data_IF_485573134993
#
_entry.id   IF_485573134993
#
_cell.length_a   1.000
_cell.length_b   1.000
_cell.length_c   1.000
_cell.angle_alpha   90.00
_cell.angle_beta   90.00
_cell.angle_gamma   90.00
#
_symmetry.space_group_name_H-M   'P 1'
#
loop_
_entity.id
_entity.type
_entity.pdbx_description
1 polymer ?
#
# COMPACT_ATOMS: atom_id res chain seq x y z
N UNK A 1 57.50 5.33 -14.59
CA UNK A 1 56.47 5.58 -15.32
C UNK A 1 55.70 3.96 -14.59
N UNK A 2 55.15 4.30 -13.54
CA UNK A 2 54.42 3.14 -12.97
C UNK A 2 53.09 3.77 -11.60
N UNK A 3 52.60 5.25 -11.85
CA UNK A 3 52.08 5.48 -10.78
C UNK A 3 50.23 5.65 -11.62
N UNK A 4 50.31 5.17 -12.62
CA UNK A 4 49.11 4.91 -13.29
C UNK A 4 48.27 3.54 -13.67
N UNK A 5 48.97 2.91 -13.29
CA UNK A 5 48.68 1.37 -13.36
C UNK A 5 47.92 0.94 -12.41
N UNK A 6 48.64 0.83 -11.23
CA UNK A 6 48.10 0.63 -9.39
C UNK A 6 46.90 1.34 -9.41
N UNK A 7 46.50 2.72 -9.69
CA UNK A 7 44.92 3.23 -9.32
C UNK A 7 43.76 2.66 -9.97
N UNK A 8 44.43 2.11 -11.40
CA UNK A 8 43.32 1.34 -12.51
C UNK A 8 42.86 0.29 -11.47
N UNK A 9 43.58 -0.52 -10.71
CA UNK A 9 42.98 -1.86 -10.21
C UNK A 9 42.07 -1.58 -8.79
N UNK A 10 43.08 -0.46 -8.27
CA UNK A 10 42.00 -0.25 -7.02
C UNK A 10 41.05 0.32 -7.73
N UNK A 11 41.17 1.01 -8.27
CA UNK A 11 39.28 1.82 -9.12
C UNK A 11 38.80 0.74 -9.29
N UNK A 12 38.92 -0.15 -10.14
CA UNK A 12 37.80 -1.43 -10.45
C UNK A 12 37.72 -2.19 -9.48
N UNK A 13 38.50 -2.24 -8.59
CA UNK A 13 38.52 -3.19 -6.96
C UNK A 13 36.86 -2.88 -6.45
N UNK A 14 36.97 -0.80 -6.34
CA UNK A 14 35.87 -0.45 -5.59
C UNK A 14 34.76 -0.19 -6.39
N UNK A 15 34.54 -0.69 -7.72
CA UNK A 15 33.09 -0.69 -8.90
C UNK A 15 32.40 -2.53 -8.53
N UNK A 16 33.12 -3.00 -8.06
CA UNK A 16 33.02 -4.46 -8.15
C UNK A 16 32.36 -5.13 -6.58
N UNK A 17 32.33 -4.03 -6.00
CA UNK A 17 31.77 -4.79 -4.35
C UNK A 17 31.10 -3.60 -3.36
N UNK A 18 29.95 -3.13 -4.39
CA UNK A 18 28.88 -2.21 -4.22
C UNK A 18 27.41 -3.13 -4.30
N UNK A 19 27.31 -4.04 -2.83
CA UNK A 19 25.98 -5.23 -3.28
C UNK A 19 24.55 -3.99 -3.06
N UNK A 20 24.62 -3.90 -4.55
CA UNK A 20 22.73 -3.26 -4.91
C UNK A 20 21.65 -4.06 -4.20
N UNK A 21 20.68 -3.44 -3.93
CA UNK A 21 19.65 -3.77 -3.09
C UNK A 21 19.05 -5.16 -3.92
N UNK A 22 18.86 -5.86 -3.90
CA UNK A 22 18.02 -7.44 -4.51
C UNK A 22 16.63 -6.81 -4.12
N UNK A 23 16.12 -5.73 -4.99
CA UNK A 23 14.50 -5.56 -5.00
C UNK A 23 13.77 -6.88 -4.64
N UNK A 24 13.77 -7.51 -6.07
CA UNK A 24 12.88 -8.94 -6.02
C UNK A 24 12.78 -9.46 -4.50
N UNK A 25 14.13 -10.08 -3.95
CA UNK A 25 14.10 -11.02 -2.27
C UNK A 25 13.89 -9.39 -1.49
N UNK A 26 13.78 -8.61 -1.40
CA UNK A 26 12.32 -7.91 -0.60
C UNK A 26 10.97 -7.70 -0.51
N UNK A 27 10.70 -8.07 -1.70
CA UNK A 27 9.36 -7.51 -2.17
C UNK A 27 9.28 -8.78 -1.64
N UNK A 28 9.83 -10.35 -1.98
CA UNK A 28 9.51 -11.54 -0.87
C UNK A 28 9.59 -11.58 0.51
N UNK A 29 10.24 -11.05 0.55
CA UNK A 29 10.56 -11.09 2.25
C UNK A 29 9.04 -10.22 3.18
N UNK A 30 8.88 -9.43 2.26
CA UNK A 30 8.05 -8.35 2.58
C UNK A 30 6.52 -9.25 2.90
N UNK A 31 6.33 -9.84 1.72
CA UNK A 31 5.13 -10.35 0.88
C UNK A 31 4.90 -11.52 2.02
N UNK A 32 6.00 -12.37 2.67
CA UNK A 32 6.21 -13.20 3.44
C UNK A 32 6.01 -13.10 5.27
N UNK A 33 6.49 -12.15 5.23
CA UNK A 33 5.24 -11.37 6.75
C UNK A 33 4.33 -10.97 6.25
N UNK A 34 3.67 -10.32 5.34
CA UNK A 34 1.99 -10.69 4.78
C UNK A 34 1.53 -11.58 4.91
N UNK A 35 1.97 -12.67 4.59
CA UNK A 35 1.39 -13.96 4.97
C UNK A 35 1.01 -14.55 6.24
N UNK A 36 2.00 -14.42 6.95
CA UNK A 36 2.41 -14.68 8.62
C UNK A 36 1.53 -13.87 9.12
N UNK A 37 1.35 -12.56 8.66
CA UNK A 37 0.09 -11.45 9.18
C UNK A 37 -1.24 -12.83 8.62
N UNK A 38 -1.33 -12.86 7.82
CA UNK A 38 -2.65 -13.28 7.07
C UNK A 38 -3.55 -14.73 8.25
N UNK A 39 -2.31 -15.26 7.92
CA UNK A 39 -2.14 -16.59 8.46
C UNK A 39 -2.96 -16.52 9.86
N UNK A 40 -2.25 -15.99 10.49
CA UNK A 40 -2.42 -15.72 12.19
C UNK A 40 -4.11 -14.76 12.50
N UNK A 41 -4.23 -14.17 11.47
CA UNK A 41 -5.55 -13.00 11.68
C UNK A 41 -6.68 -13.50 10.48
N UNK A 42 -6.45 -14.34 9.56
CA UNK A 42 -7.59 -14.39 8.41
C UNK A 42 -9.01 -15.79 9.11
N UNK A 43 -8.73 -15.93 9.85
CA UNK A 43 -9.90 -17.00 10.57
C UNK A 43 -10.51 -16.07 11.23
N UNK A 44 -9.88 -14.50 11.75
CA UNK A 44 -10.73 -13.76 12.22
C UNK A 44 -12.26 -13.05 11.07
N UNK A 45 -12.16 -13.35 10.29
CA UNK A 45 -13.53 -13.18 9.62
C UNK A 45 -14.56 -14.18 9.20
N UNK A 46 -15.72 -13.78 9.11
CA UNK A 46 -16.28 -14.75 8.64
C UNK A 46 -16.31 -14.77 7.82
N UNK A 47 -16.93 -16.62 6.82
CA UNK A 47 -16.99 -17.27 5.60
C UNK A 47 -17.03 -16.09 4.69
N UNK A 48 -18.54 -15.53 4.76
CA UNK A 48 -18.75 -14.82 3.33
C UNK A 48 -17.64 -13.71 3.12
N UNK A 49 -17.12 -12.61 4.57
CA UNK A 49 -16.32 -11.64 4.01
C UNK A 49 -15.04 -12.51 3.53
N UNK A 50 -14.35 -13.22 4.08
CA UNK A 50 -13.39 -14.02 3.87
C UNK A 50 -12.89 -14.48 2.44
N UNK A 51 -14.41 -15.31 2.28
CA UNK A 51 -14.29 -15.50 0.32
C UNK A 51 -14.08 -14.21 -0.56
N UNK A 52 -14.92 -13.17 0.01
CA UNK A 52 -15.01 -12.12 -1.22
C UNK A 52 -13.47 -11.47 -0.92
N UNK A 53 -12.81 -11.32 0.66
CA UNK A 53 -11.41 -10.88 0.67
C UNK A 53 -10.41 -12.00 -0.18
N UNK A 54 -10.51 -13.17 -0.66
CA UNK A 54 -9.74 -13.49 -0.53
C UNK A 54 -9.62 -13.80 -2.74
N UNK A 55 -11.42 -13.84 -2.72
CA UNK A 55 -11.33 -13.36 -4.31
C UNK A 55 -10.45 -12.04 -5.05
N UNK A 56 -10.66 -11.19 -4.14
CA UNK A 56 -9.70 -9.96 -4.31
C UNK A 56 -8.04 -9.89 -3.85
N UNK A 57 -8.01 -10.74 -3.15
CA UNK A 57 -6.96 -10.79 -3.72
C UNK A 57 -6.12 -11.42 -4.35
N UNK A 58 -6.99 -12.85 -4.78
CA UNK A 58 -6.35 -13.41 -6.04
C UNK A 58 -5.96 -12.52 -7.15
N UNK A 59 -7.04 -11.62 -7.21
CA UNK A 59 -7.48 -10.58 -8.47
C UNK A 59 -6.39 -9.55 -8.62
N UNK A 60 -5.92 -9.44 -7.18
CA UNK A 60 -4.53 -7.98 -6.97
C UNK A 60 -3.62 -8.85 -7.48
N UNK A 61 -2.74 -10.12 -6.73
CA UNK A 61 -2.03 -11.24 -7.13
C UNK A 61 -1.42 -11.24 -8.70
N UNK A 62 -2.27 -11.76 -9.38
CA UNK A 62 -2.45 -11.94 -10.92
C UNK A 62 -2.80 -10.83 -11.74
N UNK A 63 -3.01 -9.41 -11.23
CA UNK A 63 -2.91 -8.03 -11.84
C UNK A 63 -4.60 -8.44 -12.99
N UNK A 64 -5.27 -8.96 -11.77
CA UNK A 64 -6.60 -9.00 -13.00
C UNK A 64 -7.23 -7.18 -13.26
N UNK A 65 -7.21 -6.68 -13.97
CA UNK A 65 -8.75 -5.86 -14.02
C UNK A 65 -10.07 -5.89 -13.45
N UNK A 66 -10.37 -4.72 -13.06
CA UNK A 66 -11.76 -4.47 -11.91
C UNK A 66 -13.12 -5.02 -13.15
N UNK A 67 -12.88 -5.08 -14.15
CA UNK A 67 -14.11 -5.57 -14.89
C UNK A 67 -13.97 -7.47 -15.50
N UNK A 68 -12.30 -8.06 -15.45
CA UNK A 68 -12.96 -9.10 -15.92
C UNK A 68 -13.14 -9.89 -14.86
N UNK A 69 -14.15 -11.25 -15.15
CA UNK A 69 -14.44 -12.28 -14.94
C UNK A 69 -13.17 -13.16 -14.26
N UNK A 70 -13.33 -13.73 -13.53
CA UNK A 70 -12.55 -14.56 -12.68
C UNK A 70 -13.31 -16.23 -12.86
N UNK A 71 -12.14 -16.78 -12.80
CA UNK A 71 -12.73 -18.84 -13.04
C UNK A 71 -13.06 -18.60 -11.68
N UNK A 72 -13.95 -19.51 -11.31
CA UNK A 72 -14.61 -20.03 -10.32
C UNK A 72 -13.27 -21.18 -9.73
N UNK A 73 -13.38 -22.18 -10.42
CA UNK A 73 -12.12 -23.64 -10.57
C UNK A 73 -10.69 -22.47 -9.91
N UNK A 74 -10.57 -22.04 -10.78
CA UNK A 74 -8.64 -21.12 -10.87
C UNK A 74 -8.53 -20.61 -9.07
N UNK A 75 -9.97 -19.70 -8.86
CA UNK A 75 -9.75 -19.30 -7.61
C UNK A 75 -9.99 -20.15 -6.39
N UNK A 76 -10.90 -21.26 -6.65
CA UNK A 76 -10.68 -22.38 -5.80
C UNK A 76 -9.69 -23.33 -5.20
N UNK A 77 -9.04 -23.57 -6.77
CA UNK A 77 -7.37 -24.18 -6.76
C UNK A 77 -6.48 -22.91 -5.82
N UNK A 78 -6.36 -21.79 -6.33
CA UNK A 78 -5.57 -21.10 -5.30
C UNK A 78 -5.76 -20.70 -4.24
N UNK A 79 -6.98 -21.08 -4.06
CA UNK A 79 -7.24 -20.46 -2.04
C UNK A 79 -6.90 -21.89 -1.78
N UNK A 80 -7.36 -23.07 -1.86
CA UNK A 80 -6.20 -23.93 -1.11
C UNK A 80 -4.96 -23.87 -1.26
N UNK A 81 -4.28 -24.11 -2.21
CA UNK A 81 -2.36 -23.63 -2.46
C UNK A 81 -2.37 -22.20 -0.83
N UNK A 82 -3.24 -21.66 -0.99
CA UNK A 82 -2.85 -19.97 -0.26
C UNK A 82 -3.26 -20.43 1.58
N UNK A 83 -4.46 -21.36 1.64
CA UNK A 83 -4.73 -21.63 3.17
C UNK A 83 -3.22 -23.00 3.54
N UNK A 84 -3.27 -23.53 2.55
CA UNK A 84 -2.39 -24.37 2.63
C UNK A 84 -0.97 -24.24 3.49
N UNK A 85 -0.42 -22.74 2.50
CA UNK A 85 0.94 -21.91 2.80
C UNK A 85 1.14 -21.55 4.12
N UNK A 86 -0.37 -20.67 4.46
CA UNK A 86 -0.83 -20.08 5.80
C UNK A 86 -0.96 -21.16 6.76
N UNK A 87 -1.49 -22.20 7.10
CA UNK A 87 -1.14 -23.50 7.85
C UNK A 87 0.28 -24.06 8.07
N UNK A 88 0.89 -23.78 7.24
CA UNK A 88 2.78 -23.76 7.46
C UNK A 88 3.35 -22.86 8.19
N UNK A 89 2.81 -21.32 8.08
CA UNK A 89 3.31 -20.28 8.45
C UNK A 89 2.79 -19.74 10.12
N UNK A 90 1.65 -20.00 10.02
CA UNK A 90 0.79 -19.54 11.16
C UNK A 90 1.73 -19.34 12.42
N UNK A 91 2.77 -20.17 12.76
CA UNK A 91 3.52 -20.72 13.89
C UNK A 91 4.96 -20.11 13.88
N UNK A 92 5.07 -19.06 12.59
CA UNK A 92 6.31 -18.59 12.26
C UNK A 92 6.53 -17.38 12.86
N UNK A 93 7.82 -16.61 12.74
CA UNK A 93 8.28 -15.20 13.69
C UNK A 93 8.57 -14.32 12.45
N UNK A 94 8.39 -13.06 13.19
CA UNK A 94 7.97 -12.05 11.41
C UNK A 94 9.58 -12.05 10.92
N UNK A 95 10.28 -12.20 9.91
CA UNK A 95 11.26 -11.99 9.42
C UNK A 95 11.73 -11.03 9.09
N UNK A 96 13.14 -10.89 9.51
CA UNK A 96 13.93 -9.61 9.18
C UNK A 96 14.26 -9.43 7.98
N UNK A 97 14.40 -7.50 7.06
CA UNK A 97 14.32 -7.54 6.07
C UNK A 97 15.78 -7.52 5.34
N UNK A 98 16.08 -8.14 4.74
CA UNK A 98 17.75 -7.92 3.87
C UNK A 98 17.62 -6.70 3.35
N UNK A 99 18.40 -5.24 3.33
CA UNK A 99 18.49 -4.29 2.18
C UNK A 99 20.18 -3.70 2.43
N UNK A 100 20.53 -4.94 1.30
CA UNK A 100 22.37 -4.59 1.11
C UNK A 100 22.75 -5.49 2.63
N UNK A 101 23.90 -4.63 2.69
CA UNK A 101 24.75 -5.36 3.64
C UNK A 101 24.00 -5.43 5.03
N UNK A 102 22.44 -5.17 5.53
CA UNK A 102 21.68 -4.58 6.16
C UNK A 102 20.61 -5.35 6.58
N UNK A 103 20.51 -5.50 8.35
CA UNK A 103 18.98 -6.22 8.43
C UNK A 103 18.22 -5.04 9.28
N UNK A 104 17.21 -5.42 9.04
CA UNK A 104 15.83 -3.90 9.69
C UNK A 104 14.96 -5.06 9.98
N UNK A 105 14.49 -4.66 11.60
CA UNK A 105 13.77 -5.13 11.92
C UNK A 105 12.26 -5.11 10.87
N UNK A 106 11.41 -5.81 10.92
CA UNK A 106 9.77 -5.73 9.74
C UNK A 106 9.20 -4.61 10.42
N UNK A 107 9.30 -3.94 11.52
CA UNK A 107 8.43 -2.66 11.93
C UNK A 107 9.24 -1.44 12.30
N UNK A 108 10.67 -1.17 11.31
CA UNK A 108 11.59 -0.28 11.29
C UNK A 108 11.02 0.45 10.39
N UNK A 109 10.21 0.72 9.64
CA UNK A 109 9.52 1.75 8.31
C UNK A 109 10.36 2.75 8.01
N UNK A 110 10.79 3.47 8.99
CA UNK A 110 11.61 4.73 9.12
C UNK A 110 13.10 4.16 8.70
N UNK A 111 13.60 3.13 9.04
CA UNK A 111 15.29 2.84 9.06
C UNK A 111 15.08 2.51 7.34
N UNK A 112 14.20 1.82 6.82
CA UNK A 112 13.71 0.79 5.89
C UNK A 112 13.93 1.69 5.48
N UNK A 113 12.92 2.95 4.79
CA UNK A 113 12.27 4.06 4.01
C UNK A 113 13.83 4.72 3.56
N UNK A 114 14.85 4.87 4.73
CA UNK A 114 15.95 5.77 4.30
C UNK A 114 16.23 5.12 2.93
N UNK A 115 16.06 3.82 3.02
CA UNK A 115 17.16 2.91 1.89
C UNK A 115 16.16 2.95 0.64
N UNK A 116 15.23 2.86 0.82
CA UNK A 116 13.71 2.68 -0.55
C UNK A 116 13.59 3.76 -1.44
N UNK A 117 13.71 4.96 -0.68
CA UNK A 117 13.63 6.27 -1.05
C UNK A 117 14.07 6.59 -2.51
N UNK A 118 15.44 6.56 -2.49
CA UNK A 118 16.22 6.71 -3.77
C UNK A 118 15.67 5.95 -4.69
N UNK A 119 15.35 4.19 -4.50
CA UNK A 119 14.89 3.37 -5.02
C UNK A 119 13.55 3.52 -5.68
N UNK A 120 12.53 4.96 -5.42
CA UNK A 120 11.18 4.84 -5.93
C UNK A 120 10.36 4.21 -5.07
N UNK A 121 11.15 3.47 -4.10
CA UNK A 121 10.40 2.37 -3.17
C UNK A 121 9.62 3.01 -1.78
N UNK A 122 8.58 3.10 -1.65
CA UNK A 122 8.30 2.73 -0.03
C UNK A 122 7.67 1.68 0.73
N UNK A 123 8.00 1.62 1.96
CA UNK A 123 7.19 0.80 2.67
C UNK A 123 6.71 1.22 3.84
N UNK A 124 6.05 -0.32 4.45
CA UNK A 124 5.34 0.36 5.78
C UNK A 124 5.14 -0.85 6.43
N UNK A 125 5.74 -1.25 7.37
CA UNK A 125 5.51 -2.18 8.54
C UNK A 125 4.80 -1.54 9.92
N UNK A 126 3.71 -2.24 10.75
CA UNK A 126 3.16 -2.09 11.67
C UNK A 126 1.75 -2.44 12.06
N UNK A 127 1.50 -1.95 13.07
CA UNK A 127 -0.24 -2.58 14.02
C UNK A 127 -1.34 -1.91 13.31
N UNK A 128 -2.25 -2.28 12.66
CA UNK A 128 -3.39 -1.97 12.53
C UNK A 128 -4.59 -2.44 13.26
N UNK A 129 -5.95 -1.95 12.90
CA UNK A 129 -7.31 -2.57 14.00
C UNK A 129 -7.13 -3.65 14.02
N UNK A 130 -7.14 -3.91 15.43
CA UNK A 130 -7.03 -5.58 16.11
C UNK A 130 -5.75 -5.77 16.43
N UNK A 131 -4.23 -4.80 16.42
CA UNK A 131 -3.64 -5.55 16.68
C UNK A 131 -2.83 -6.22 15.42
N UNK A 132 -3.63 -6.34 14.47
CA UNK A 132 -3.22 -7.47 13.39
C UNK A 132 -1.52 -6.44 13.08
N UNK A 133 -0.87 -7.11 12.41
CA UNK A 133 0.56 -6.79 11.71
C UNK A 133 0.35 -6.12 10.21
N UNK A 134 0.92 -5.41 9.93
CA UNK A 134 0.40 -4.93 8.31
C UNK A 134 1.84 -4.66 8.06
N UNK A 135 2.35 -4.93 6.31
CA UNK A 135 3.06 -5.25 5.77
C UNK A 135 2.85 -4.53 4.32
N UNK A 136 3.12 -4.32 3.71
CA UNK A 136 3.58 -3.45 2.37
C UNK A 136 4.19 -2.93 1.82
N UNK A 137 5.29 -3.18 0.58
CA UNK A 137 6.08 -2.74 0.09
C UNK A 137 5.29 -2.12 -1.53
N UNK A 138 5.46 -0.71 -2.41
CA UNK A 138 4.73 -0.40 -3.66
C UNK A 138 5.80 0.83 -4.02
N UNK A 139 5.50 1.27 -5.04
CA UNK A 139 6.09 2.56 -5.85
C UNK A 139 5.88 3.88 -5.16
N UNK A 140 7.22 4.43 -4.80
CA UNK A 140 6.55 6.12 -4.03
C UNK A 140 6.65 6.84 -5.30
N UNK A 141 4.91 7.31 -5.31
CA UNK A 141 4.78 8.35 -6.27
C UNK A 141 5.00 9.90 -6.01
N UNK A 142 4.57 9.81 -5.02
CA UNK A 142 4.68 11.33 -4.22
C UNK A 142 4.96 11.27 -2.73
N UNK A 143 5.53 12.40 -1.88
CA UNK A 143 5.95 12.81 -0.61
C UNK A 143 5.40 14.35 -0.48
N UNK A 144 4.52 14.72 0.40
CA UNK A 144 3.99 15.71 0.85
C UNK A 144 4.83 16.15 2.20
N UNK A 145 4.68 17.33 3.03
CA UNK A 145 4.36 17.03 4.55
C UNK A 145 3.45 18.59 4.13
N UNK A 146 3.02 18.45 5.84
CA UNK A 146 1.62 19.04 5.97
C UNK A 146 1.67 19.07 7.43
N UNK A 147 1.24 20.17 7.81
CA UNK A 147 1.25 20.49 9.32
C UNK A 147 2.93 19.40 10.32
N UNK A 148 3.75 19.30 9.88
CA UNK A 148 4.58 18.53 10.21
C UNK A 148 4.30 16.91 10.04
N UNK A 149 3.16 16.57 9.20
CA UNK A 149 3.02 15.34 8.97
C UNK A 149 3.90 15.09 7.52
N UNK A 150 4.38 14.20 7.81
CA UNK A 150 5.10 13.36 6.36
C UNK A 150 4.47 12.73 6.09
N UNK A 151 3.49 12.50 4.67
CA UNK A 151 2.76 11.91 3.86
C UNK A 151 2.97 11.36 2.46
N UNK A 152 3.44 9.69 2.46
CA UNK A 152 3.39 9.26 1.40
C UNK A 152 2.30 8.86 0.71
N UNK A 153 2.54 9.08 -0.76
CA UNK A 153 1.44 8.41 -1.44
C UNK A 153 2.41 7.32 -2.20
N UNK A 154 1.55 6.16 -2.27
CA UNK A 154 2.05 5.01 -3.05
C UNK A 154 1.14 4.23 -4.35
N UNK A 155 1.75 4.35 -5.41
CA UNK A 155 1.56 3.57 -6.19
C UNK A 155 1.09 2.31 -6.43
N UNK A 156 1.78 1.14 -7.29
CA UNK A 156 1.25 0.13 -7.66
C UNK A 156 2.37 -0.78 -6.56
N UNK A 157 1.69 -1.55 -5.99
CA UNK A 157 1.85 -2.58 -4.48
C UNK A 157 2.38 -3.66 -5.25
N UNK A 158 3.28 -3.90 -4.72
CA UNK A 158 4.70 -5.52 -4.87
C UNK A 158 4.47 -6.44 -3.74
N UNK A 159 4.01 -6.02 -2.82
CA UNK A 159 3.76 -6.85 -1.70
C UNK A 159 2.60 -6.76 -0.95
N UNK A 160 1.45 -6.96 -0.22
CA UNK A 160 0.42 -6.35 0.85
C UNK A 160 -0.18 -8.02 1.40
N UNK A 161 -1.05 -7.35 2.05
CA UNK A 161 -1.88 -8.35 2.83
C UNK A 161 -3.12 -8.64 2.38
N UNK A 162 -3.69 -9.45 2.71
CA UNK A 162 -5.04 -9.96 2.07
C UNK A 162 -6.04 -8.72 2.35
N UNK A 163 -5.75 -8.05 4.29
CA UNK A 163 -6.07 -6.87 3.95
C UNK A 163 -5.90 -5.61 3.75
N UNK A 164 -6.12 -4.70 2.82
CA UNK A 164 -4.82 -3.46 2.47
C UNK A 164 -6.00 -2.45 2.84
N UNK A 165 -5.70 -2.06 3.77
CA UNK A 165 -6.41 -0.86 3.74
C UNK A 165 -5.50 0.59 3.30
N UNK A 166 -6.74 1.89 3.05
CA UNK A 166 -5.92 2.59 1.96
C UNK A 166 -5.04 3.90 2.50
N UNK A 167 -5.38 3.44 3.75
CA UNK A 167 -4.45 4.91 4.43
C UNK A 167 -3.75 4.22 6.05
N UNK A 168 -3.37 4.53 6.37
CA UNK A 168 -2.13 4.18 7.97
C UNK A 168 -1.52 5.26 8.07
N UNK A 169 -1.64 5.75 9.17
CA UNK A 169 -0.88 6.74 9.86
C UNK A 169 -0.12 5.92 11.04
N UNK A 170 0.99 6.40 11.05
CA UNK A 170 1.70 5.57 12.31
C UNK A 170 3.12 7.54 12.86
N UNK A 171 2.87 7.69 13.90
CA UNK A 171 3.55 9.31 14.17
C UNK A 171 3.06 10.16 13.63
N UNK A 172 4.12 10.67 12.94
CA UNK A 172 3.85 11.74 12.16
C UNK A 172 4.06 11.45 10.40
N UNK A 173 3.78 10.05 10.62
CA UNK A 173 4.02 9.97 9.38
C UNK A 173 2.45 9.02 8.80
N UNK A 174 2.16 9.38 7.34
CA UNK A 174 0.84 8.91 6.67
C UNK A 174 1.53 8.34 5.71
N UNK A 175 0.89 7.07 5.27
CA UNK A 175 0.45 6.17 4.05
C UNK A 175 -0.35 6.08 3.88
N UNK A 176 -0.34 6.93 2.38
CA UNK A 176 -1.78 6.69 1.57
C UNK A 176 -1.64 6.20 0.14
N UNK A 177 -2.20 4.84 0.10
CA UNK A 177 -2.21 3.42 -0.62
C UNK A 177 -3.32 3.42 -2.30
N UNK A 178 -2.52 4.12 -2.94
CA UNK A 178 -3.57 4.75 -4.20
C UNK A 178 -3.78 2.91 -4.79
N UNK A 179 -3.48 2.56 -4.78
CA UNK A 179 -3.83 1.01 -6.01
C UNK A 179 -5.07 0.71 -4.77
N UNK A 180 -4.52 0.41 -3.47
CA UNK A 180 -5.47 -0.32 -2.45
C UNK A 180 -6.87 0.96 -2.37
N UNK A 181 -6.56 1.88 -2.28
CA UNK A 181 -7.90 2.87 -2.26
C UNK A 181 -8.69 3.01 -3.35
N UNK A 182 -7.81 2.77 -4.99
CA UNK A 182 -8.82 2.41 -5.80
C UNK A 182 -9.58 1.17 -5.97
N UNK A 183 -9.30 -0.02 -5.40
CA UNK A 183 -9.93 -1.00 -5.22
C UNK A 183 -10.68 -1.22 -4.06
N UNK A 184 -10.46 -0.41 -2.94
CA UNK A 184 -11.58 -0.04 -1.89
C UNK A 184 -12.85 0.09 -3.11
N UNK A 185 -12.58 1.78 -3.25
CA UNK A 185 -13.85 2.67 -4.22
C UNK A 185 -14.67 1.47 -4.98
N UNK A 186 -13.70 0.44 -6.29
CA UNK A 186 -14.43 -0.32 -6.87
C UNK A 186 -14.96 -1.30 -6.03
N UNK A 187 -14.67 -2.38 -4.94
CA UNK A 187 -15.57 -2.63 -4.32
C UNK A 187 -16.78 -2.29 -4.02
N UNK A 188 -16.68 -1.62 -3.25
CA UNK A 188 -18.30 -1.05 -3.12
C UNK A 188 -18.81 -0.46 -3.78
N UNK A 189 -18.33 -0.29 -4.98
CA UNK A 189 -19.15 0.04 -6.26
C UNK A 189 -19.78 -1.22 -6.77
N UNK A 190 -19.23 -2.25 -6.90
CA UNK A 190 -19.60 -3.54 -6.95
C UNK A 190 -20.76 -4.15 -5.67
N UNK A 191 -20.37 -3.67 -4.97
CA UNK A 191 -21.28 -4.29 -3.52
C UNK A 191 -22.59 -3.40 -3.63
N UNK A 192 -22.17 -2.30 -4.26
CA UNK A 192 -23.54 -1.28 -4.46
C UNK A 192 -24.31 -2.19 -5.54
N UNK A 193 -23.78 -2.07 -6.77
CA UNK A 193 -24.01 -2.74 -8.16
C UNK A 193 -24.96 -4.02 -7.75
N UNK A 194 -24.38 -4.93 -7.03
CA UNK A 194 -24.88 -5.79 -7.01
C UNK A 194 -26.65 -5.99 -5.75
N UNK A 195 -26.44 -5.18 -5.22
CA UNK A 195 -27.52 -4.24 -4.30
C UNK A 195 -28.63 -3.49 -4.56
N UNK A 196 -28.53 -3.09 -6.08
CA UNK A 196 -29.89 -2.45 -6.21
C UNK A 196 -30.49 -1.93 -5.69
N UNK A 197 -30.30 -0.96 -5.10
CA UNK A 197 -31.21 -0.32 -4.19
C UNK A 197 -31.83 0.88 -5.21
N UNK A 198 -33.20 0.36 -5.97
CA UNK A 198 -33.87 1.67 -6.97
C UNK A 198 -33.75 2.93 -6.16
N UNK A 199 -33.38 4.13 -7.05
CA UNK A 199 -33.21 5.18 -7.11
C UNK A 199 -33.62 6.37 -6.25
N UNK A 200 -33.05 5.81 -5.23
CA UNK A 200 -32.39 7.06 -4.27
C UNK A 200 -30.92 7.24 -3.83
N UNK A 201 -30.68 6.00 -3.54
CA UNK A 201 -29.19 6.33 -2.82
C UNK A 201 -28.24 6.49 -3.98
N UNK A 202 -28.47 6.10 -4.89
CA UNK A 202 -27.70 6.28 -6.69
C UNK A 202 -27.25 7.81 -6.85
N UNK A 203 -28.54 8.20 -6.49
CA UNK A 203 -28.63 10.07 -7.19
C UNK A 203 -27.95 10.78 -6.03
N UNK A 204 -27.82 10.13 -4.31
CA UNK A 204 -27.39 10.85 -3.31
C UNK A 204 -25.81 10.29 -3.49
N UNK A 205 -25.50 9.11 -3.53
CA UNK A 205 -24.19 9.16 -4.12
C UNK A 205 -23.96 9.56 -4.67
N UNK A 206 -23.97 9.78 -6.03
CA UNK A 206 -23.74 10.61 -7.40
C UNK A 206 -23.73 11.64 -7.04
N UNK A 207 -24.79 12.52 -6.71
CA UNK A 207 -24.48 13.80 -5.97
C UNK A 207 -23.48 14.44 -4.56
N UNK A 208 -23.09 12.95 -3.89
CA UNK A 208 -22.31 13.42 -3.22
C UNK A 208 -20.99 13.09 -3.58
N UNK A 209 -20.57 12.53 -4.33
CA UNK A 209 -19.28 12.24 -5.32
C UNK A 209 -19.05 13.41 -5.71
N UNK A 210 -19.89 14.09 -6.29
CA UNK A 210 -19.73 14.88 -7.92
C UNK A 210 -19.79 16.64 -7.03
N UNK A 211 -20.41 16.45 -5.61
CA UNK A 211 -20.15 17.35 -4.65
C UNK A 211 -18.49 17.85 -3.77
N UNK A 212 -17.88 16.95 -3.38
CA UNK A 212 -16.80 16.40 -2.78
C UNK A 212 -15.68 16.66 -3.92
N UNK A 213 -16.09 15.97 -5.63
CA UNK A 213 -15.12 16.65 -6.50
C UNK A 213 -14.90 18.02 -6.81
N UNK A 214 -16.08 18.52 -6.72
CA UNK A 214 -15.79 20.09 -6.72
C UNK A 214 -15.46 20.92 -5.94
N UNK A 215 -15.42 20.90 -4.16
CA UNK A 215 -14.87 20.75 -3.24
C UNK A 215 -13.66 20.76 -3.54
N UNK A 216 -13.51 19.51 -3.35
CA UNK A 216 -11.46 19.47 -3.97
C UNK A 216 -11.08 20.04 -5.03
N UNK A 217 -11.83 20.42 -6.16
CA UNK A 217 -11.15 21.36 -7.29
C UNK A 217 -10.57 22.91 -6.65
N UNK A 218 -11.98 23.05 -5.85
CA UNK A 218 -11.86 24.80 -5.16
C UNK A 218 -10.99 24.85 -4.36
N UNK A 219 -10.58 24.02 -3.42
CA UNK A 219 -9.73 23.75 -2.83
C UNK A 219 -8.07 23.41 -3.12
N UNK A 220 -7.86 22.97 -4.49
CA UNK A 220 -6.73 23.04 -5.46
C UNK A 220 -6.50 24.52 -5.84
N UNK A 221 -7.83 25.12 -6.12
CA UNK A 221 -7.86 26.35 -6.59
C UNK A 221 -7.28 27.17 -5.76
N UNK A 222 -7.63 27.20 -4.42
CA UNK A 222 -7.71 28.35 -3.28
C UNK A 222 -6.10 28.01 -2.87
N UNK A 223 -5.60 26.44 -3.29
CA UNK A 223 -3.94 26.38 -2.35
C UNK A 223 -2.98 26.91 -3.69
N UNK A 224 -3.59 27.33 -4.84
CA UNK A 224 -3.09 28.01 -6.14
C UNK A 224 -2.62 29.07 -6.56
N UNK A 225 -3.49 29.74 -5.90
CA UNK A 225 -3.86 31.10 -6.05
C UNK A 225 -2.76 31.33 -4.51
N UNK A 226 -3.20 31.12 -3.17
CA UNK A 226 -2.02 31.81 -2.30
C UNK A 226 -1.76 30.01 -1.12
N UNK A 227 -0.69 29.93 -1.53
CA UNK A 227 0.37 28.70 -0.73
C UNK A 227 0.36 28.95 0.63
N UNK A 228 0.33 30.50 1.00
CA UNK A 228 0.98 30.64 2.44
C UNK A 228 -0.21 31.15 3.25
N UNK A 229 -1.61 31.65 2.77
CA UNK A 229 -2.84 31.91 3.72
C UNK A 229 -3.98 31.03 3.02
N UNK A 230 -3.69 30.12 2.37
CA UNK A 230 -4.93 29.14 2.05
C UNK A 230 -5.69 28.33 3.41
N UNK A 231 -4.92 27.93 4.36
CA UNK A 231 -5.89 27.11 5.18
C UNK A 231 -6.69 27.48 5.78
N UNK A 232 -6.77 28.60 6.22
CA UNK A 232 -8.16 29.11 7.09
C UNK A 232 -9.33 29.09 5.74
N UNK A 233 -9.01 29.08 4.46
CA UNK A 233 -9.98 29.35 3.27
C UNK A 233 -10.50 28.02 3.23
N UNK A 234 -9.32 27.05 3.04
CA UNK A 234 -9.99 25.62 3.16
C UNK A 234 -10.78 25.05 4.10
N UNK A 235 -10.13 25.46 5.34
CA UNK A 235 -11.18 25.33 6.45
C UNK A 235 -12.87 25.29 6.23
N UNK A 236 -12.96 26.94 6.55
CA UNK A 236 -14.13 27.51 5.64
C UNK A 236 -15.09 26.97 4.69
N UNK A 237 -14.41 26.76 3.77
CA UNK A 237 -14.77 26.08 2.38
C UNK A 237 -15.64 24.72 2.50
N UNK A 238 -15.06 24.06 3.39
CA UNK A 238 -14.88 22.34 4.03
C UNK A 238 -15.94 22.41 4.93
N UNK A 239 -16.04 23.72 5.73
CA UNK A 239 -16.91 23.91 6.69
C UNK A 239 -18.24 24.04 6.73
N UNK A 240 -18.59 25.02 5.32
CA UNK A 240 -19.75 25.31 4.92
C UNK A 240 -20.19 24.68 3.88
N UNK A 241 -19.23 23.25 3.88
CA UNK A 241 -19.95 22.42 2.68
C UNK A 241 -20.05 20.81 2.99
N UNK A 242 -20.06 20.80 4.37
CA UNK A 242 -20.88 19.63 4.30
C UNK A 242 -22.03 18.87 4.20
N UNK A 243 -22.28 17.65 3.64
CA UNK A 243 -23.71 17.07 2.85
C UNK A 243 -24.02 15.82 4.23
#
# INVERSE_FOLDING_TARGET
MNYYVENSILIQSLINYVPRMDIPQLINSVQLNCHISDARHAGNYTLCVYLLKMREFYRWEHQYSFSEKLSTDDIGNWLTRRETLWDELDDEDYHSLAIGQSEYSPFDSQKINTKLIDNKLIYSGGYGVKNKPHFFIAELEDTKTINHYKIFISGKEFARDLTSPPAMSHDKTIFIRGESFKRLIWERTDEWRWNKPENAIEQTVTHAVNHWRDIAKRMLTLHQQDKKQCSGRIEALVNENHI
#
